data_IF_574728676945
#
_entry.id   IF_574728676945
#
_cell.length_a   1.000
_cell.length_b   1.000
_cell.length_c   1.000
_cell.angle_alpha   90.00
_cell.angle_beta   90.00
_cell.angle_gamma   90.00
#
_symmetry.space_group_name_H-M   'P 1'
#
loop_
_entity.id
_entity.type
_entity.pdbx_description
1 polymer ?
#
# COMPACT_ATOMS: atom_id res chain seq x y z
N UNK A 1 11.71 11.09 8.62
CA UNK A 1 11.03 9.79 10.27
C UNK A 1 10.31 9.14 9.41
N UNK A 2 10.37 7.99 9.36
CA UNK A 2 9.20 6.95 9.20
C UNK A 2 8.62 6.31 10.49
N UNK A 3 7.61 6.48 10.37
CA UNK A 3 6.72 5.83 11.30
C UNK A 3 5.70 5.28 11.64
N UNK A 4 5.87 3.81 11.62
CA UNK A 4 4.42 2.90 12.19
C UNK A 4 3.92 2.73 13.54
N UNK A 5 2.70 2.76 13.68
CA UNK A 5 1.98 2.67 14.64
C UNK A 5 1.73 1.23 15.32
N UNK A 6 1.98 0.73 16.59
CA UNK A 6 1.96 -0.98 16.46
C UNK A 6 0.37 -1.37 17.10
N UNK A 7 -0.37 -1.68 16.10
CA UNK A 7 -1.33 -2.52 16.24
C UNK A 7 -2.54 -0.99 16.86
N UNK A 8 -2.51 -0.13 15.72
CA UNK A 8 -3.55 0.99 15.66
C UNK A 8 -4.88 0.42 15.96
N UNK A 9 -5.40 -0.12 15.13
CA UNK A 9 -6.69 -0.76 14.85
C UNK A 9 -7.23 -0.97 15.75
N UNK A 10 -6.20 -1.74 16.61
CA UNK A 10 -6.73 -2.65 18.29
C UNK A 10 -6.51 -1.80 19.48
N UNK A 11 -6.19 -1.07 19.65
CA UNK A 11 -5.47 0.53 20.44
C UNK A 11 -6.14 1.93 19.92
N UNK A 12 -7.06 1.72 19.29
CA UNK A 12 -7.69 3.09 19.35
C UNK A 12 -8.86 3.13 20.39
N UNK A 13 -8.72 4.17 21.23
CA UNK A 13 -9.32 4.89 22.51
C UNK A 13 -10.83 4.83 22.45
N UNK A 14 -12.21 4.60 22.45
CA UNK A 14 -12.88 4.86 21.97
C UNK A 14 -13.43 6.25 22.79
N UNK A 15 -13.18 6.35 23.95
CA UNK A 15 -13.96 8.01 24.63
C UNK A 15 -12.92 9.06 24.12
N UNK A 16 -11.71 9.11 23.60
CA UNK A 16 -10.52 9.70 22.90
C UNK A 16 -11.23 10.02 21.84
N UNK A 17 -11.74 8.80 20.58
CA UNK A 17 -12.01 9.11 19.54
C UNK A 17 -13.50 10.31 19.76
N UNK A 18 -14.69 9.44 20.88
CA UNK A 18 -15.62 10.51 20.91
C UNK A 18 -15.52 11.50 21.29
N UNK A 19 -14.65 11.71 22.14
CA UNK A 19 -14.06 13.41 22.44
C UNK A 19 -14.13 13.96 21.07
N UNK A 20 -13.20 13.59 20.43
CA UNK A 20 -12.77 14.32 18.79
C UNK A 20 -14.29 14.56 18.23
N UNK A 21 -15.14 13.34 17.97
CA UNK A 21 -16.15 13.56 17.04
C UNK A 21 -16.69 14.48 17.67
N UNK A 22 -17.13 14.83 19.04
CA UNK A 22 -18.36 15.58 19.43
C UNK A 22 -17.94 17.04 19.62
N UNK A 23 -16.15 17.56 19.12
CA UNK A 23 -16.04 18.87 18.88
C UNK A 23 -16.27 19.51 17.44
N UNK A 24 -16.83 18.29 16.67
CA UNK A 24 -17.18 18.55 15.23
C UNK A 24 -18.88 18.71 14.78
N UNK A 25 -19.35 16.85 15.79
CA UNK A 25 -20.39 17.06 15.39
C UNK A 25 -21.13 16.92 16.65
N UNK A 26 -22.61 17.90 16.73
CA UNK A 26 -23.14 18.38 17.56
C UNK A 26 -24.47 16.96 17.66
N UNK A 27 -24.72 16.63 16.77
CA UNK A 27 -25.70 15.62 17.07
C UNK A 27 -25.43 14.02 17.53
N UNK A 28 -26.59 14.15 18.66
CA UNK A 28 -26.04 13.04 19.79
C UNK A 28 -26.38 11.51 19.31
N UNK A 29 -27.42 11.63 18.24
CA UNK A 29 -27.89 10.54 17.71
C UNK A 29 -26.70 9.49 16.85
N UNK A 30 -25.95 10.64 15.64
CA UNK A 30 -24.58 10.14 15.17
C UNK A 30 -23.41 9.44 16.20
N UNK A 31 -23.34 10.54 17.54
CA UNK A 31 -22.40 10.08 18.32
C UNK A 31 -22.72 9.12 18.99
N UNK A 32 -23.76 8.50 19.10
CA UNK A 32 -24.23 7.16 19.84
C UNK A 32 -24.44 5.87 18.83
N UNK A 33 -24.81 6.38 17.46
CA UNK A 33 -24.52 5.32 16.28
C UNK A 33 -23.09 5.02 15.94
N UNK A 34 -21.82 5.58 16.09
CA UNK A 34 -20.93 5.58 15.61
C UNK A 34 -20.25 4.78 17.41
N UNK A 35 -21.07 5.23 18.64
CA UNK A 35 -20.23 4.30 19.66
C UNK A 35 -20.80 2.91 19.49
N UNK A 36 -22.10 2.94 19.20
CA UNK A 36 -22.76 1.54 19.01
C UNK A 36 -21.83 0.49 18.04
N UNK A 37 -21.32 1.03 16.85
CA UNK A 37 -20.77 0.67 15.73
C UNK A 37 -18.96 0.08 16.72
N UNK A 38 -18.42 1.19 17.14
CA UNK A 38 -17.36 0.64 18.29
C UNK A 38 -17.75 -0.53 18.99
N UNK A 39 -18.51 -0.49 19.87
CA UNK A 39 -18.64 -1.13 20.68
C UNK A 39 -19.55 -2.64 20.27
N UNK A 40 -19.72 -2.86 18.93
CA UNK A 40 -20.51 -3.96 18.21
C UNK A 40 -19.58 -5.18 18.61
N UNK A 41 -18.13 -5.12 18.88
CA UNK A 41 -17.26 -6.34 18.81
C UNK A 41 -16.90 -6.95 17.64
N UNK A 42 -16.11 -7.95 17.97
CA UNK A 42 -16.16 -8.62 16.08
C UNK A 42 -16.02 -10.66 16.72
N UNK A 43 -16.83 -10.72 15.38
CA UNK A 43 -17.20 -12.02 15.25
C UNK A 43 -15.77 -12.77 14.70
N UNK A 44 -15.08 -13.74 16.00
CA UNK A 44 -14.28 -14.42 15.39
C UNK A 44 -14.49 -15.64 15.96
N UNK A 45 -14.32 -16.52 14.81
CA UNK A 45 -14.98 -18.09 14.92
C UNK A 45 -16.64 -18.36 15.77
N UNK A 46 -17.44 -17.59 15.15
CA UNK A 46 -18.48 -17.82 16.16
C UNK A 46 -19.15 -17.15 16.96
N UNK A 47 -17.68 -16.62 18.18
CA UNK A 47 -18.18 -15.75 19.18
C UNK A 47 -17.82 -14.14 19.33
N UNK A 48 -18.87 -13.87 19.89
CA UNK A 48 -18.76 -12.09 19.53
C UNK A 48 -17.57 -12.01 20.81
N UNK A 49 -16.57 -11.29 20.85
CA UNK A 49 -15.63 -10.50 21.38
C UNK A 49 -15.96 -9.14 21.41
N UNK A 50 -16.44 -8.94 22.71
CA UNK A 50 -16.93 -7.65 23.02
C UNK A 50 -15.18 -6.39 23.68
N UNK A 51 -14.90 -5.52 22.70
CA UNK A 51 -13.87 -4.85 22.54
C UNK A 51 -14.43 -3.75 23.41
N UNK A 52 -13.73 -3.33 24.42
CA UNK A 52 -13.35 -1.71 25.09
C UNK A 52 -12.57 -0.31 24.15
N UNK A 53 -11.59 -1.58 23.37
CA UNK A 53 -10.98 -0.60 22.42
C UNK A 53 -10.54 -1.26 21.14
N UNK A 54 -10.19 -0.24 20.01
CA UNK A 54 -9.72 -0.48 19.11
C UNK A 54 -11.15 -0.37 17.83
N UNK A 55 -10.86 -0.10 16.81
CA UNK A 55 -11.76 -0.53 15.93
C UNK A 55 -12.27 -1.55 15.06
N UNK A 56 -13.19 -2.08 14.48
CA UNK A 56 -13.26 -3.40 13.61
C UNK A 56 -12.53 -3.32 12.49
N UNK A 57 -11.34 -4.12 12.22
CA UNK A 57 -10.44 -4.02 11.17
C UNK A 57 -11.33 -4.57 9.98
N UNK A 58 -11.35 -3.86 8.90
CA UNK A 58 -12.51 -3.78 7.40
C UNK A 58 -13.16 -3.37 7.50
N UNK A 59 -13.80 -2.79 8.94
CA UNK A 59 -15.00 -2.10 8.18
C UNK A 59 -14.90 -0.85 7.92
N UNK A 60 -16.14 -0.10 7.06
CA UNK A 60 -16.42 0.65 6.21
C UNK A 60 -15.78 2.38 7.13
N UNK A 61 -15.75 2.34 8.15
CA UNK A 61 -15.88 3.46 8.87
C UNK A 61 -14.43 3.08 9.58
N UNK A 62 -14.13 2.84 9.66
CA UNK A 62 -12.41 2.56 10.35
C UNK A 62 -11.64 3.51 10.05
N UNK A 63 -11.28 3.48 8.40
CA UNK A 63 -10.28 4.45 7.61
C UNK A 63 -10.73 5.77 8.04
N UNK A 64 -11.93 6.37 8.45
CA UNK A 64 -12.26 7.73 8.50
C UNK A 64 -12.05 8.08 9.90
N UNK A 65 -12.49 7.05 10.65
CA UNK A 65 -12.49 7.61 12.28
C UNK A 65 -10.76 7.33 12.75
N UNK A 66 -9.79 6.45 11.69
CA UNK A 66 -8.59 6.84 12.26
C UNK A 66 -7.54 7.92 11.81
N UNK A 67 -8.75 8.65 10.82
CA UNK A 67 -8.22 10.23 10.20
C UNK A 67 -8.29 11.02 11.29
N UNK A 68 -9.75 11.10 11.56
CA UNK A 68 -10.40 11.44 13.16
C UNK A 68 -9.29 11.44 14.33
N UNK A 69 -8.65 10.46 14.80
CA UNK A 69 -7.96 10.11 15.35
C UNK A 69 -6.79 10.63 15.61
N UNK A 70 -6.01 10.58 14.25
CA UNK A 70 -4.75 10.74 14.13
C UNK A 70 -4.87 12.56 13.30
N UNK A 71 -5.56 12.90 13.34
CA UNK A 71 -6.13 14.60 12.99
C UNK A 71 -5.24 15.61 13.57
N UNK A 72 -4.80 15.37 15.12
CA UNK A 72 -4.77 16.10 15.86
C UNK A 72 -2.85 16.31 15.66
N UNK A 73 -2.28 15.07 15.38
CA UNK A 73 -1.03 14.82 14.93
C UNK A 73 -0.46 15.59 14.13
N UNK A 74 -1.60 15.55 12.55
CA UNK A 74 -1.20 16.20 11.52
C UNK A 74 -1.41 17.40 11.37
N UNK A 75 -2.39 18.21 12.33
CA UNK A 75 -2.28 19.69 13.08
C UNK A 75 -1.19 20.05 14.17
N UNK A 76 -0.72 18.98 14.62
CA UNK A 76 0.36 19.73 15.51
C UNK A 76 1.62 19.46 14.68
N UNK A 77 2.02 19.10 13.29
CA UNK A 77 2.59 19.05 12.44
C UNK A 77 2.52 19.68 11.32
N UNK A 78 1.93 20.62 10.75
CA UNK A 78 1.28 21.31 10.32
C UNK A 78 1.95 22.77 11.10
N UNK A 79 1.13 22.79 12.15
CA UNK A 79 1.63 24.18 13.05
C UNK A 79 3.08 24.26 13.16
N UNK A 80 3.56 23.34 13.07
CA UNK A 80 5.40 23.34 13.48
C UNK A 80 5.99 23.94 12.28
N UNK A 81 5.02 23.85 10.90
CA UNK A 81 5.31 23.70 9.69
C UNK A 81 6.62 22.51 8.92
N UNK A 82 6.41 21.07 9.53
CA UNK A 82 6.51 20.00 8.87
C UNK A 82 6.06 19.93 7.76
N UNK A 83 6.93 19.35 6.72
CA UNK A 83 6.59 18.64 6.00
C UNK A 83 6.30 16.83 6.04
N UNK A 84 4.88 16.55 5.69
CA UNK A 84 5.13 15.44 6.01
C UNK A 84 3.57 14.87 5.03
N UNK A 85 3.62 13.17 5.00
CA UNK A 85 2.54 12.48 4.01
C UNK A 85 2.32 11.41 5.22
N UNK A 86 0.83 10.96 5.69
CA UNK A 86 0.42 10.20 5.86
C UNK A 86 -0.61 9.41 5.18
N UNK A 87 -0.82 7.64 5.20
CA UNK A 87 -1.80 7.31 4.83
C UNK A 87 -2.43 6.36 6.31
N UNK A 88 -3.41 6.14 6.53
CA UNK A 88 -3.61 6.02 7.80
C UNK A 88 -2.96 5.73 8.82
N UNK A 89 -2.36 4.95 9.55
CA UNK A 89 -1.45 4.92 10.76
C UNK A 89 0.19 5.03 10.29
N UNK A 90 0.39 4.70 8.68
CA UNK A 90 1.82 4.78 8.23
C UNK A 90 2.22 6.41 7.81
N UNK A 91 2.91 6.95 8.64
CA UNK A 91 3.46 8.33 8.30
C UNK A 91 4.86 9.09 7.87
N UNK A 92 4.76 9.15 6.87
CA UNK A 92 6.30 10.34 6.69
C UNK A 92 6.45 11.59 7.09
N UNK A 93 7.45 11.92 7.63
CA UNK A 93 7.93 13.33 8.46
C UNK A 93 9.07 13.83 7.54
N UNK A 94 9.72 14.79 6.51
CA UNK A 94 10.41 15.03 5.88
C UNK A 94 11.10 15.87 6.36
N UNK A 95 12.10 16.12 7.28
CA UNK A 95 13.47 16.84 7.56
C UNK A 95 15.07 16.51 7.03
N UNK A 96 15.62 17.92 7.04
CA UNK A 96 16.99 18.29 6.54
C UNK A 96 18.17 17.74 7.12
N UNK A 97 18.10 17.08 8.46
CA UNK A 97 18.97 16.54 9.13
C UNK A 97 18.33 14.99 10.11
N UNK A 98 19.45 13.96 10.88
CA UNK A 98 18.70 13.55 11.76
C UNK A 98 18.94 13.80 12.89
N UNK A 99 19.25 14.61 13.31
CA UNK A 99 19.24 15.19 14.48
C UNK A 99 17.26 16.22 14.60
N UNK A 100 17.55 16.91 13.48
CA UNK A 100 15.97 17.43 13.17
C UNK A 100 14.63 16.30 13.00
N UNK A 101 15.44 15.12 12.52
CA UNK A 101 14.53 13.70 12.87
C UNK A 101 14.56 13.30 14.28
N UNK A 102 15.06 13.48 14.78
CA UNK A 102 15.29 12.54 16.45
C UNK A 102 14.40 13.66 17.14
N UNK A 103 14.10 15.02 16.77
CA UNK A 103 13.78 15.58 17.83
C UNK A 103 11.89 15.50 17.35
N UNK A 104 11.79 15.33 15.48
CA UNK A 104 10.30 15.07 15.20
C UNK A 104 9.91 13.57 15.77
N UNK A 105 10.84 12.66 16.11
CA UNK A 105 10.04 11.26 16.45
C UNK A 105 9.62 11.49 18.01
N UNK A 106 10.72 12.32 18.62
CA UNK A 106 10.64 12.52 20.16
C UNK A 106 9.31 13.18 20.29
N UNK A 107 9.01 14.26 18.92
CA UNK A 107 7.79 14.84 19.09
C UNK A 107 6.28 13.79 19.08
N UNK A 108 6.78 13.27 17.77
CA UNK A 108 5.80 12.17 17.42
C UNK A 108 5.23 11.07 18.64
N UNK A 109 6.11 10.55 19.30
CA UNK A 109 5.92 9.99 20.44
C UNK A 109 5.10 10.44 21.56
N UNK A 110 5.37 11.59 22.00
CA UNK A 110 4.60 12.13 23.06
C UNK A 110 3.18 12.61 22.45
N UNK A 111 2.71 13.28 20.96
CA UNK A 111 1.68 12.81 20.43
C UNK A 111 0.70 11.67 20.34
N UNK A 112 1.68 10.58 19.93
CA UNK A 112 0.33 9.50 20.22
C UNK A 112 0.48 9.03 21.27
N UNK A 113 1.31 9.22 22.61
CA UNK A 113 1.29 8.66 23.37
C UNK A 113 0.18 9.46 24.43
N UNK A 114 -0.56 10.81 23.94
CA UNK A 114 -1.67 11.38 24.54
C UNK A 114 -2.92 10.84 23.77
N UNK A 115 -2.87 10.15 22.64
CA UNK A 115 -3.89 9.52 22.07
C UNK A 115 -3.90 7.57 22.98
N UNK A 116 -2.87 7.46 23.53
CA UNK A 116 -2.75 6.53 23.95
C UNK A 116 -2.32 5.19 23.28
N UNK A 117 -2.25 5.65 21.93
CA UNK A 117 -1.07 5.34 20.85
C UNK A 117 0.30 4.82 20.98
N UNK A 118 0.63 3.52 20.65
CA UNK A 118 2.22 3.51 20.54
C UNK A 118 2.88 3.12 19.65
N UNK A 119 4.23 3.73 19.40
CA UNK A 119 5.23 3.59 18.34
C UNK A 119 5.60 2.08 18.37
N UNK A 120 5.55 1.21 17.10
CA UNK A 120 6.43 0.40 16.65
C UNK A 120 8.14 0.81 16.26
N UNK A 121 8.71 0.68 17.75
CA UNK A 121 10.19 1.40 17.34
C UNK A 121 11.21 0.44 16.51
N UNK A 122 10.50 -1.22 16.60
CA UNK A 122 11.77 -2.21 15.17
C UNK A 122 11.30 -1.60 13.71
N UNK A 123 9.94 -0.43 13.41
CA UNK A 123 9.48 -0.32 11.95
C UNK A 123 10.07 0.77 11.82
N UNK A 124 9.69 1.75 12.70
CA UNK A 124 9.96 3.62 12.93
C UNK A 124 11.32 3.66 12.63
N UNK A 125 11.64 4.59 12.15
CA UNK A 125 12.99 5.00 11.86
C UNK A 125 13.45 6.53 11.29
N UNK A 126 14.47 6.82 12.12
CA UNK A 126 14.90 8.09 11.22
C UNK A 126 16.41 7.74 10.55
N UNK A 127 15.71 8.06 9.30
CA UNK A 127 16.91 7.19 8.20
C UNK A 127 16.83 8.64 6.47
N UNK A 128 17.52 8.39 5.92
CA UNK A 128 17.75 8.75 4.68
C UNK A 128 16.50 8.41 3.83
N UNK A 129 15.67 9.12 3.47
CA UNK A 129 14.43 8.74 2.11
C UNK A 129 14.74 7.72 1.25
N UNK A 130 15.92 7.77 0.80
CA UNK A 130 16.20 6.56 -0.24
C UNK A 130 16.50 5.59 0.33
N UNK A 131 15.95 4.64 -0.05
CA UNK A 131 15.70 2.98 0.20
C UNK A 131 14.62 2.49 1.27
N UNK A 132 13.95 4.00 1.75
CA UNK A 132 12.62 4.07 2.26
C UNK A 132 11.39 3.05 1.18
N UNK A 133 10.69 2.95 1.97
CA UNK A 133 9.50 2.87 1.43
C UNK A 133 7.76 3.48 1.93
N UNK A 134 7.08 4.06 0.69
CA UNK A 134 5.70 4.67 1.15
C UNK A 134 5.29 4.22 0.22
N UNK A 135 3.88 3.39 0.49
CA UNK A 135 2.69 3.03 -0.39
C UNK A 135 3.03 2.25 -1.73
N UNK A 136 4.20 1.68 -1.37
CA UNK A 136 4.41 0.85 -2.22
C UNK A 136 5.92 1.14 -3.32
N UNK A 137 5.99 2.50 -3.36
CA UNK A 137 7.20 3.40 -3.92
C UNK A 137 8.05 3.53 -2.79
N UNK A 138 9.26 3.82 -3.59
CA UNK A 138 10.63 4.50 -2.55
C UNK A 138 11.07 5.78 -3.65
N UNK A 139 11.95 6.28 -3.13
CA UNK A 139 12.64 7.66 -4.07
C UNK A 139 14.08 7.11 -4.14
N UNK A 140 14.66 7.63 -5.23
CA UNK A 140 15.79 7.51 -6.23
C UNK A 140 15.86 9.08 -6.25
N UNK A 141 17.38 9.16 -6.75
CA UNK A 141 18.29 10.45 -7.18
C UNK A 141 18.68 10.12 -8.52
N UNK A 142 18.03 10.76 -9.24
CA UNK A 142 18.17 10.87 -10.88
C UNK A 142 19.50 11.69 -11.09
N UNK A 143 20.05 11.24 -12.07
CA UNK A 143 21.36 11.70 -12.58
C UNK A 143 21.48 13.34 -12.35
N UNK A 144 20.26 14.55 -12.63
CA UNK A 144 20.38 15.57 -12.62
C UNK A 144 20.46 16.37 -11.27
N UNK A 145 20.02 15.58 -9.75
CA UNK A 145 20.17 15.93 -8.88
C UNK A 145 18.00 15.70 -8.40
N UNK A 146 17.72 15.24 -9.48
CA UNK A 146 16.04 15.27 -9.60
C UNK A 146 15.67 14.20 -8.34
N UNK A 147 15.01 14.45 -7.84
CA UNK A 147 14.24 13.22 -6.80
C UNK A 147 12.94 12.67 -7.09
N UNK A 148 13.04 11.52 -8.05
CA UNK A 148 12.40 10.67 -8.54
C UNK A 148 11.73 9.67 -7.74
N UNK A 149 10.27 9.19 -8.28
CA UNK A 149 10.13 7.59 -7.88
C UNK A 149 10.19 6.73 -8.36
N UNK A 150 10.19 5.46 -8.00
CA UNK A 150 10.47 4.20 -8.27
C UNK A 150 9.23 3.25 -7.72
N UNK A 151 8.76 1.78 -8.34
CA UNK A 151 8.44 0.99 -7.58
C UNK A 151 9.09 0.63 -6.55
N UNK A 152 8.87 0.38 -5.14
CA UNK A 152 9.85 -0.61 -4.70
C UNK A 152 9.93 -2.10 -4.84
N UNK A 153 10.80 -2.24 -4.09
CA UNK A 153 11.14 -3.72 -4.83
C UNK A 153 10.27 -5.06 -4.26
N UNK A 154 9.78 -5.00 -3.21
CA UNK A 154 8.52 -5.96 -2.73
C UNK A 154 7.42 -5.59 -3.88
N UNK A 155 7.49 -4.45 -4.17
CA UNK A 155 5.20 -5.05 -5.12
C UNK A 155 6.08 -4.82 -6.58
N UNK A 156 6.88 -4.98 -6.94
CA UNK A 156 7.93 -5.61 -8.34
C UNK A 156 7.84 -6.66 -8.48
N UNK A 157 8.38 -7.72 -7.23
CA UNK A 157 8.40 -9.11 -6.99
C UNK A 157 7.19 -9.88 -7.04
N UNK A 158 6.25 -9.37 -6.12
CA UNK A 158 4.77 -9.66 -6.17
C UNK A 158 4.08 -9.89 -7.42
N UNK A 159 4.36 -8.45 -8.16
CA UNK A 159 4.18 -8.52 -9.97
C UNK A 159 4.81 -9.27 -10.80
N UNK A 160 5.62 -9.64 -10.44
CA UNK A 160 6.44 -10.67 -11.53
C UNK A 160 5.88 -12.43 -11.34
N UNK A 161 5.89 -12.44 -10.15
CA UNK A 161 5.08 -13.45 -9.10
C UNK A 161 4.02 -14.08 -9.68
N UNK A 162 3.03 -12.51 -9.49
CA UNK A 162 1.44 -12.53 -10.13
C UNK A 162 1.30 -13.37 -11.56
N UNK A 163 2.23 -12.50 -12.22
CA UNK A 163 2.64 -12.82 -13.88
C UNK A 163 2.89 -14.42 -14.06
N UNK A 164 3.90 -15.04 -13.53
CA UNK A 164 4.41 -16.07 -13.25
C UNK A 164 3.07 -17.30 -13.36
N UNK A 165 2.21 -16.47 -12.10
CA UNK A 165 1.44 -17.81 -11.78
C UNK A 165 -0.15 -17.67 -12.96
N UNK A 166 -0.41 -16.22 -13.24
CA UNK A 166 -1.17 -16.16 -14.51
C UNK A 166 -0.56 -16.95 -16.16
N UNK A 167 0.67 -16.65 -16.61
CA UNK A 167 1.40 -17.48 -17.24
C UNK A 167 1.74 -18.83 -17.51
N UNK A 168 1.34 -19.63 -16.28
CA UNK A 168 1.94 -21.00 -16.16
C UNK A 168 1.29 -21.70 -17.18
N UNK A 169 3.04 -22.26 -18.21
CA UNK A 169 2.47 -22.65 -19.04
C UNK A 169 1.65 -24.27 -18.72
N UNK A 170 1.41 -25.10 -17.47
CA UNK A 170 1.17 -26.09 -17.20
C UNK A 170 -0.27 -26.39 -16.61
N UNK A 171 -1.21 -24.75 -16.82
CA UNK A 171 -2.84 -24.71 -16.47
C UNK A 171 -3.59 -24.98 -17.44
N UNK A 172 -3.79 -25.34 -18.37
CA UNK A 172 -4.83 -26.10 -19.05
C UNK A 172 -5.76 -24.80 -19.50
N UNK A 173 -5.27 -23.96 -19.83
CA UNK A 173 -6.04 -22.14 -20.08
C UNK A 173 -5.74 -21.97 -21.29
N UNK A 174 -6.73 -21.39 -21.88
CA UNK A 174 -6.35 -21.05 -23.45
C UNK A 174 -5.71 -19.68 -23.36
N UNK A 175 -4.80 -19.20 -24.93
CA UNK A 175 -4.26 -18.26 -24.69
C UNK A 175 -5.42 -16.96 -24.34
N UNK A 176 -6.30 -16.79 -24.82
CA UNK A 176 -7.73 -15.83 -24.38
C UNK A 176 -7.65 -15.63 -23.04
N UNK A 177 -7.63 -16.58 -22.38
CA UNK A 177 -8.01 -16.79 -20.95
C UNK A 177 -6.61 -15.98 -20.22
N UNK A 178 -5.58 -16.46 -20.32
CA UNK A 178 -4.25 -15.65 -20.03
C UNK A 178 -4.15 -14.52 -20.20
N UNK A 179 -4.22 -13.95 -21.71
CA UNK A 179 -4.40 -12.66 -22.23
C UNK A 179 -5.61 -11.78 -21.20
N UNK A 180 -6.78 -12.41 -21.46
CA UNK A 180 -7.77 -11.45 -20.00
C UNK A 180 -7.28 -11.46 -18.75
N UNK A 181 -6.87 -12.50 -18.42
CA UNK A 181 -6.40 -12.74 -16.60
C UNK A 181 -5.28 -11.51 -16.91
N UNK A 182 -4.17 -11.33 -17.66
CA UNK A 182 -3.05 -10.37 -17.66
C UNK A 182 -3.72 -9.29 -17.80
N UNK A 183 -4.50 -8.64 -19.01
CA UNK A 183 -5.01 -7.29 -19.07
C UNK A 183 -5.29 -6.79 -17.88
N UNK A 184 -6.64 -7.97 -16.87
CA UNK A 184 -6.91 -7.21 -15.64
C UNK A 184 -6.00 -6.93 -14.87
N UNK A 185 -5.25 -7.35 -14.85
CA UNK A 185 -4.05 -7.30 -13.61
C UNK A 185 -3.27 -5.96 -13.70
N UNK A 186 -2.84 -6.03 -14.80
CA UNK A 186 -2.12 -4.73 -15.58
C UNK A 186 -2.70 -3.95 -15.24
N UNK A 187 -4.09 -3.38 -16.03
CA UNK A 187 -4.69 -2.22 -16.09
C UNK A 187 -4.76 -1.85 -14.47
N UNK A 188 -5.40 -2.44 -13.04
CA UNK A 188 -5.12 -2.08 -11.79
C UNK A 188 -3.81 -1.80 -11.42
N UNK A 189 -2.40 -2.71 -11.63
CA UNK A 189 -1.32 -2.25 -11.46
C UNK A 189 -0.69 -1.17 -12.02
N UNK A 190 -0.85 -0.86 -13.45
CA UNK A 190 -0.45 0.51 -13.62
C UNK A 190 -1.06 1.56 -13.37
N UNK A 191 -2.47 1.48 -12.95
CA UNK A 191 -3.18 2.62 -12.63
C UNK A 191 -2.84 3.15 -11.26
N UNK A 192 -2.29 2.18 -10.35
CA UNK A 192 -1.39 2.36 -8.84
C UNK A 192 -0.23 2.88 -9.25
N UNK A 193 0.98 2.42 -9.85
CA UNK A 193 2.21 2.63 -10.18
C UNK A 193 2.26 3.45 -11.38
N UNK A 194 1.63 4.74 -12.38
CA UNK A 194 1.55 5.32 -12.84
C UNK A 194 2.54 6.31 -12.44
N UNK A 195 2.95 6.89 -11.45
CA UNK A 195 3.80 7.73 -10.78
C UNK A 195 4.80 7.54 -10.83
N UNK A 196 5.43 6.26 -11.15
CA UNK A 196 6.84 5.55 -11.26
C UNK A 196 7.83 6.18 -12.46
N UNK A 197 8.50 6.57 -12.34
CA UNK A 197 9.34 7.30 -13.30
C UNK A 197 10.43 6.42 -13.65
N UNK A 198 10.29 5.44 -14.04
CA UNK A 198 11.29 4.23 -14.44
C UNK A 198 11.20 3.76 -15.50
N UNK A 199 11.16 4.18 -16.80
CA UNK A 199 10.83 3.51 -17.85
C UNK A 199 11.91 2.37 -18.25
N UNK A 200 13.50 2.33 -17.98
CA UNK A 200 13.96 1.09 -18.60
C UNK A 200 13.34 -0.25 -17.46
N UNK A 201 12.63 0.10 -16.48
CA UNK A 201 11.95 -1.08 -15.84
C UNK A 201 10.63 -1.60 -16.75
N UNK A 202 9.84 -0.48 -16.76
CA UNK A 202 8.87 -1.03 -17.70
C UNK A 202 9.26 -1.78 -19.01
N UNK A 203 9.94 -1.17 -19.32
CA UNK A 203 10.75 -2.11 -20.90
C UNK A 203 11.04 -3.58 -20.43
N UNK A 204 11.60 -3.33 -19.68
CA UNK A 204 12.43 -4.64 -19.18
C UNK A 204 11.58 -5.73 -18.87
N UNK A 205 10.24 -5.62 -17.84
CA UNK A 205 9.19 -6.13 -17.81
C UNK A 205 7.94 -6.58 -18.89
N UNK A 206 8.03 -5.57 -19.68
CA UNK A 206 7.43 -6.06 -21.18
C UNK A 206 8.05 -6.82 -21.86
N UNK A 207 9.23 -6.84 -22.10
CA UNK A 207 9.96 -7.66 -22.46
C UNK A 207 10.52 -9.37 -22.29
N UNK A 208 10.28 -9.04 -20.52
CA UNK A 208 9.72 -10.24 -20.14
C UNK A 208 8.65 -10.65 -20.04
N UNK A 209 7.87 -10.35 -20.09
CA UNK A 209 6.15 -10.96 -20.26
C UNK A 209 5.67 -11.10 -21.43
N UNK A 210 6.05 -10.39 -22.54
CA UNK A 210 6.46 -10.58 -23.86
C UNK A 210 6.99 -12.34 -23.93
N UNK A 211 8.28 -12.51 -23.69
CA UNK A 211 8.92 -14.29 -23.93
C UNK A 211 8.18 -14.74 -22.84
N UNK A 212 7.42 -14.52 -21.98
CA UNK A 212 6.64 -16.10 -21.30
C UNK A 212 5.32 -16.10 -22.25
N UNK A 213 4.54 -15.16 -22.96
CA UNK A 213 3.55 -15.24 -23.78
C UNK A 213 3.99 -16.34 -24.76
N UNK A 214 5.13 -15.83 -25.59
CA UNK A 214 5.59 -16.76 -26.50
C UNK A 214 5.70 -18.06 -26.20
N UNK A 215 6.29 -18.18 -25.10
CA UNK A 215 6.53 -19.56 -24.63
C UNK A 215 5.44 -20.50 -24.12
N UNK A 216 4.04 -19.86 -24.10
CA UNK A 216 2.84 -20.23 -23.90
C UNK A 216 2.28 -20.74 -24.98
N UNK A 217 2.50 -20.03 -26.09
CA UNK A 217 2.20 -20.00 -27.25
C UNK A 217 2.70 -21.54 -27.95
N UNK A 218 4.18 -20.85 -28.21
CA UNK A 218 4.72 -22.43 -28.47
C UNK A 218 4.49 -23.35 -28.05
N UNK A 219 4.05 -23.77 -27.05
CA UNK A 219 3.52 -24.70 -26.15
C UNK A 219 2.46 -25.34 -26.87
N UNK A 220 1.47 -24.17 -27.12
CA UNK A 220 0.34 -24.72 -27.26
C UNK A 220 0.20 -25.35 -28.92
N UNK A 221 1.21 -24.63 -29.57
CA UNK A 221 1.60 -25.44 -30.86
C UNK A 221 2.02 -26.99 -30.98
N UNK A 222 2.54 -27.25 -29.54
CA UNK A 222 2.67 -29.27 -29.35
C UNK A 222 4.02 -29.04 -30.31
N UNK A 223 3.80 -29.72 -31.85
CA UNK A 223 4.23 -30.36 -33.09
C UNK A 223 5.10 -28.95 -33.51
N UNK A 224 6.76 -29.56 -33.67
CA UNK A 224 7.33 -28.44 -34.60
C UNK A 224 6.88 -28.08 -36.18
N UNK A 225 6.21 -28.88 -36.55
CA UNK A 225 5.22 -29.10 -38.34
C UNK A 225 4.22 -27.73 -37.99
N UNK A 226 3.40 -27.55 -36.44
CA UNK A 226 2.40 -26.61 -36.68
C UNK A 226 3.02 -25.83 -36.42
N UNK A 227 3.99 -25.25 -35.11
CA UNK A 227 5.15 -24.28 -35.16
C UNK A 227 5.49 -23.69 -36.55
N UNK A 228 6.13 -24.28 -37.35
CA UNK A 228 6.55 -23.73 -38.70
C UNK A 228 5.25 -23.54 -39.16
N UNK A 229 4.67 -23.77 -39.24
CA UNK A 229 3.64 -23.49 -40.08
C UNK A 229 2.55 -21.76 -39.32
N UNK A 230 2.38 -22.15 -38.73
CA UNK A 230 1.97 -21.12 -37.88
C UNK A 230 3.18 -19.79 -37.65
N UNK A 231 4.08 -20.28 -37.63
CA UNK A 231 5.23 -18.61 -37.49
C UNK A 231 4.99 -17.91 -39.39
N UNK A 232 5.26 -18.84 -40.03
CA UNK A 232 4.55 -18.77 -41.29
C UNK A 232 3.58 -17.65 -41.73
N UNK A 233 2.45 -18.07 -40.78
CA UNK A 233 1.43 -17.35 -40.98
C UNK A 233 1.28 -16.17 -40.15
N UNK A 234 2.29 -16.46 -39.34
CA UNK A 234 2.54 -14.83 -38.52
C UNK A 234 3.44 -13.54 -39.29
N UNK A 235 4.09 -14.29 -40.17
CA UNK A 235 5.37 -13.65 -40.77
C UNK A 235 6.46 -13.47 -39.97
N UNK A 236 6.35 -14.46 -39.34
CA UNK A 236 7.86 -14.70 -38.11
C UNK A 236 9.09 -14.60 -38.62
N UNK A 237 8.94 -15.28 -40.25
CA UNK A 237 10.57 -15.28 -40.65
C UNK A 237 10.60 -14.47 -42.48
N UNK A 238 10.10 -13.63 -41.92
CA UNK A 238 10.40 -12.15 -43.32
C UNK A 238 11.26 -11.50 -43.03
#
# INVERSE_FOLDING_TARGET
VDVDLSKFFDRVSHDILIDRLRKRIDDAGVIRLVRAYLNSGIMDHGVVQKRSDGTPQGGPLSPLLANVMLDEVDKELERRGHRFARYADDANVYVRSVRAGQRVMGLLRRCYARLHLVVNEGKSAVASVFGRKFLGYSLWMGRGGEVKRRVAEKPLQAFKQRIRELTCRSGGRSMADVVQGLRSYMLGWKGYFQLAQTPKVWRRLDEWMRHRLRAIQLKHWKRGTTMYRELLRIGAWQ
#
